data_IF_621116590891
#
_entry.id   IF_621116590891
#
_cell.length_a   1.000
_cell.length_b   1.000
_cell.length_c   1.000
_cell.angle_alpha   90.00
_cell.angle_beta   90.00
_cell.angle_gamma   90.00
#
_symmetry.space_group_name_H-M   'P 1'
#
loop_
_entity.id
_entity.type
_entity.pdbx_description
1 polymer ?
#
# COMPACT_ATOMS: atom_id res chain seq x y z
N UNK A 1 -70.61 -7.54 -47.42
CA UNK A 1 -69.98 -7.99 -46.24
C UNK A 1 -68.21 -8.00 -46.13
N UNK A 2 -68.01 -7.04 -45.52
CA UNK A 2 -66.51 -6.89 -45.69
C UNK A 2 -65.39 -7.32 -44.39
N UNK A 3 -64.63 -8.05 -44.51
CA UNK A 3 -63.94 -8.75 -43.55
C UNK A 3 -62.76 -8.11 -43.49
N UNK A 4 -62.59 -7.08 -41.97
CA UNK A 4 -61.50 -6.01 -41.69
C UNK A 4 -60.04 -6.56 -41.24
N UNK A 5 -59.06 -7.41 -41.85
CA UNK A 5 -57.93 -7.53 -41.55
C UNK A 5 -57.36 -6.59 -40.35
N UNK A 6 -57.24 -6.68 -39.11
CA UNK A 6 -56.29 -6.05 -38.15
C UNK A 6 -55.06 -6.55 -38.34
N UNK A 7 -53.92 -5.42 -39.20
CA UNK A 7 -52.57 -6.23 -38.95
C UNK A 7 -51.76 -5.09 -37.71
N UNK A 8 -51.37 -6.07 -36.94
CA UNK A 8 -51.11 -5.66 -35.63
C UNK A 8 -49.47 -5.87 -35.91
N UNK A 9 -48.65 -4.32 -35.93
CA UNK A 9 -46.96 -3.77 -36.13
C UNK A 9 -47.33 -4.06 -34.94
N UNK A 10 -45.69 -5.29 -34.43
CA UNK A 10 -45.36 -5.27 -33.45
C UNK A 10 -43.78 -4.25 -33.18
N UNK A 11 -44.06 -3.38 -33.37
CA UNK A 11 -42.73 -2.76 -33.39
C UNK A 11 -41.75 -3.08 -31.89
N UNK A 12 -40.71 -3.87 -32.16
CA UNK A 12 -39.62 -4.50 -31.45
C UNK A 12 -38.56 -3.10 -31.25
N UNK A 13 -38.68 -2.40 -30.02
CA UNK A 13 -37.68 -1.32 -29.98
C UNK A 13 -36.58 -2.21 -29.05
N UNK A 14 -35.60 -2.68 -29.84
CA UNK A 14 -34.45 -2.84 -29.25
C UNK A 14 -33.44 -1.89 -28.53
N UNK A 15 -33.80 -1.38 -27.25
CA UNK A 15 -33.21 -0.19 -27.16
C UNK A 15 -31.48 -0.86 -26.62
N UNK A 16 -30.40 -0.22 -28.00
CA UNK A 16 -29.29 -1.20 -27.66
C UNK A 16 -28.70 0.03 -26.37
N UNK A 17 -28.70 -0.39 -25.14
CA UNK A 17 -28.16 0.27 -23.91
C UNK A 17 -26.66 0.35 -24.39
N UNK A 18 -25.45 1.17 -24.80
CA UNK A 18 -24.92 1.84 -24.96
C UNK A 18 -24.27 1.93 -23.99
N UNK A 19 -23.72 0.94 -22.85
CA UNK A 19 -22.81 0.86 -21.58
C UNK A 19 -21.60 1.23 -22.00
N UNK A 20 -21.41 3.33 -22.17
CA UNK A 20 -19.91 3.34 -22.44
C UNK A 20 -19.47 2.90 -21.16
N UNK A 21 -18.24 1.88 -21.74
CA UNK A 21 -17.57 1.27 -20.52
C UNK A 21 -16.75 3.13 -20.25
N UNK A 22 -16.98 3.80 -19.34
CA UNK A 22 -16.16 5.15 -18.81
C UNK A 22 -14.75 4.16 -18.75
N UNK A 23 -14.00 4.16 -19.38
CA UNK A 23 -12.59 4.06 -19.21
C UNK A 23 -12.07 4.40 -18.07
N UNK A 24 -12.21 4.29 -16.73
CA UNK A 24 -11.63 5.25 -15.91
C UNK A 24 -10.42 5.00 -16.06
N UNK A 25 -9.85 6.31 -16.85
CA UNK A 25 -8.50 7.07 -17.06
C UNK A 25 -8.05 6.32 -15.56
N UNK A 26 -7.03 5.44 -15.85
CA UNK A 26 -6.02 6.05 -14.45
C UNK A 26 -5.64 7.48 -14.15
N UNK A 27 -5.54 8.31 -12.98
CA UNK A 27 -5.17 9.28 -12.67
C UNK A 27 -4.10 9.44 -13.17
N UNK A 28 -4.12 10.50 -13.96
CA UNK A 28 -3.37 11.54 -14.40
C UNK A 28 -1.68 11.58 -13.98
N UNK A 29 -2.31 11.61 -12.86
CA UNK A 29 -1.22 11.97 -11.64
C UNK A 29 -0.89 10.81 -11.04
N UNK A 30 -1.42 9.52 -10.87
CA UNK A 30 -0.62 8.35 -10.73
C UNK A 30 -0.11 7.98 -11.86
N UNK A 31 -0.22 8.24 -13.29
CA UNK A 31 1.23 7.99 -14.61
C UNK A 31 2.12 8.65 -14.39
N UNK A 32 2.02 9.88 -13.73
CA UNK A 32 3.26 10.98 -13.67
C UNK A 32 4.03 10.64 -12.87
N UNK A 33 3.53 9.71 -11.52
CA UNK A 33 4.00 9.69 -10.43
C UNK A 33 5.20 8.39 -10.55
N UNK A 34 4.13 7.41 -11.49
CA UNK A 34 5.14 6.15 -11.98
C UNK A 34 6.21 6.71 -12.44
N UNK A 35 5.80 7.49 -13.90
CA UNK A 35 6.82 7.53 -14.83
C UNK A 35 8.16 8.51 -13.74
N UNK A 36 7.56 9.34 -12.93
CA UNK A 36 8.57 10.48 -12.67
C UNK A 36 9.47 9.70 -11.34
N UNK A 37 9.27 8.84 -10.74
CA UNK A 37 9.02 8.15 -9.13
C UNK A 37 9.57 6.83 -9.08
N UNK A 38 9.00 5.85 -9.76
CA UNK A 38 9.13 3.97 -10.00
C UNK A 38 10.05 3.59 -10.62
N UNK A 39 10.98 3.12 -10.47
CA UNK A 39 12.00 2.09 -11.24
C UNK A 39 12.09 1.13 -10.41
N UNK A 40 11.96 0.33 -11.59
CA UNK A 40 11.53 -1.70 -11.08
C UNK A 40 10.83 -1.61 -9.75
N UNK A 41 9.79 -1.23 -9.72
CA UNK A 41 8.96 -1.74 -8.92
C UNK A 41 9.08 -1.04 -7.04
N UNK A 42 10.33 -0.30 -7.22
CA UNK A 42 10.47 0.69 -6.00
C UNK A 42 10.43 2.30 -6.63
N UNK A 43 9.95 2.60 -5.25
CA UNK A 43 10.10 4.30 -5.00
C UNK A 43 11.24 5.04 -5.16
N UNK A 44 12.15 5.67 -5.83
CA UNK A 44 12.98 6.06 -5.73
C UNK A 44 13.28 7.61 -5.33
N UNK A 45 13.52 8.33 -4.25
CA UNK A 45 14.13 9.46 -3.94
C UNK A 45 15.17 9.98 -5.03
N UNK A 46 15.02 10.61 -5.67
CA UNK A 46 16.30 11.26 -6.87
C UNK A 46 16.73 12.09 -5.84
N UNK A 47 16.31 13.09 -5.18
CA UNK A 47 17.37 13.84 -4.67
C UNK A 47 18.06 13.53 -3.52
N UNK A 48 17.79 12.28 -3.19
CA UNK A 48 19.39 11.48 -2.20
C UNK A 48 20.02 10.62 -3.73
N UNK A 49 21.08 11.13 -3.06
CA UNK A 49 22.52 10.64 -4.00
C UNK A 49 22.19 9.03 -4.04
N UNK A 50 22.08 8.49 -2.87
CA UNK A 50 22.09 7.10 -2.74
C UNK A 50 21.08 6.46 -3.59
N UNK A 51 20.38 7.30 -4.05
CA UNK A 51 18.97 6.85 -5.20
C UNK A 51 18.08 5.94 -4.08
N UNK A 52 17.82 6.47 -2.13
CA UNK A 52 17.05 5.42 -1.60
C UNK A 52 15.80 5.22 -1.71
N UNK A 53 15.10 4.59 -1.36
CA UNK A 53 13.30 3.96 -1.38
C UNK A 53 13.55 3.91 0.22
N UNK A 54 12.73 4.54 0.74
CA UNK A 54 11.80 4.20 1.55
C UNK A 54 10.52 3.29 2.13
N UNK A 55 10.15 2.42 3.41
CA UNK A 55 9.14 1.94 3.24
C UNK A 55 7.86 2.68 3.32
N UNK A 56 7.72 4.27 3.79
CA UNK A 56 6.92 4.97 3.35
C UNK A 56 6.66 5.35 2.03
N UNK A 57 7.68 5.69 1.06
CA UNK A 57 7.35 5.82 -0.40
C UNK A 57 7.07 5.09 -1.17
N UNK A 58 7.13 3.39 -0.58
CA UNK A 58 6.70 1.95 -0.58
C UNK A 58 4.80 2.09 -0.78
N UNK A 59 4.69 2.20 1.09
CA UNK A 59 3.61 2.32 1.57
C UNK A 59 2.74 3.27 0.94
N UNK A 60 2.82 4.47 0.13
CA UNK A 60 2.15 5.51 -0.47
C UNK A 60 1.94 5.14 -2.35
N UNK A 61 3.16 4.46 -2.42
CA UNK A 61 2.51 3.77 -4.08
C UNK A 61 1.72 2.63 -4.01
N UNK A 62 2.07 2.06 -2.80
CA UNK A 62 0.71 0.69 -2.84
C UNK A 62 -0.60 1.48 -2.41
N UNK A 63 -0.92 2.37 -1.51
CA UNK A 63 -2.18 3.28 -1.54
C UNK A 63 -2.82 3.68 -3.05
N UNK A 64 -1.71 4.25 -3.52
CA UNK A 64 -1.73 5.12 -4.87
C UNK A 64 -2.29 3.95 -6.14
N UNK A 65 -1.43 2.94 -5.99
CA UNK A 65 -1.84 1.79 -7.19
C UNK A 65 -2.66 1.13 -6.43
N UNK A 66 -3.57 0.90 -5.51
CA UNK A 66 -4.92 0.27 -4.99
C UNK A 66 -6.14 1.06 -5.19
N UNK A 67 -5.95 2.57 -5.29
CA UNK A 67 -6.75 4.05 -5.24
C UNK A 67 -6.92 3.65 -7.29
N UNK A 68 -6.12 3.83 -7.61
CA UNK A 68 -6.01 3.44 -8.95
C UNK A 68 -6.59 2.54 -9.69
N UNK A 69 -6.94 1.54 -9.22
CA UNK A 69 -7.09 -0.19 -9.27
C UNK A 69 -5.77 -0.62 -9.97
N UNK A 70 -4.65 -0.18 -10.05
CA UNK A 70 -3.63 -0.68 -10.61
C UNK A 70 -3.09 -2.01 -9.90
N UNK A 71 -3.90 -3.23 -10.37
CA UNK A 71 -3.25 -4.50 -9.57
C UNK A 71 -1.95 -5.06 -9.73
N UNK A 72 -1.75 -4.61 -11.23
CA UNK A 72 -0.11 -4.81 -11.48
C UNK A 72 1.06 -4.54 -10.99
N UNK A 73 0.74 -2.78 -10.92
CA UNK A 73 2.46 -2.09 -10.02
C UNK A 73 1.54 -2.30 -8.64
N UNK A 74 0.48 -3.00 -8.15
CA UNK A 74 0.56 -2.98 -6.93
C UNK A 74 1.44 -4.33 -6.53
N UNK A 75 1.13 -5.32 -7.05
CA UNK A 75 2.38 -6.34 -6.78
C UNK A 75 3.33 -6.19 -6.62
N UNK A 76 3.91 -6.08 -8.36
CA UNK A 76 5.66 -5.61 -8.66
C UNK A 76 6.10 -4.90 -7.06
N UNK A 77 4.90 -3.67 -7.17
CA UNK A 77 5.79 -2.62 -5.61
C UNK A 77 5.64 -3.71 -3.89
N UNK A 78 4.86 -4.40 -3.61
CA UNK A 78 4.99 -5.51 -2.79
C UNK A 78 5.88 -6.76 -3.06
N UNK A 79 5.99 -7.25 -4.23
CA UNK A 79 6.72 -8.13 -4.13
C UNK A 79 8.12 -7.41 -4.01
N UNK A 80 8.66 -6.61 -4.40
CA UNK A 80 9.71 -5.67 -4.43
C UNK A 80 9.74 -5.53 -3.19
N UNK A 81 9.19 -4.40 -2.46
CA UNK A 81 9.06 -4.73 -0.56
C UNK A 81 9.28 -6.00 -0.06
N UNK A 82 8.78 -6.58 -0.31
CA UNK A 82 9.16 -8.15 0.47
C UNK A 82 10.38 -8.87 0.22
N UNK A 83 11.01 -8.56 -0.91
CA UNK A 83 12.30 -9.26 -1.12
C UNK A 83 13.22 -8.51 -0.64
N UNK A 84 13.47 -7.08 -0.47
CA UNK A 84 14.91 -6.08 -0.25
C UNK A 84 14.58 -5.50 0.99
N UNK A 85 13.13 -5.33 1.70
CA UNK A 85 12.84 -4.69 3.00
C UNK A 85 12.67 -5.48 3.78
N UNK A 86 11.72 -6.87 3.69
CA UNK A 86 11.59 -7.85 4.42
C UNK A 86 12.29 -9.02 4.22
N UNK A 87 13.29 -9.46 3.98
CA UNK A 87 14.16 -10.33 3.91
C UNK A 87 13.28 -11.62 3.34
N UNK A 88 12.33 -11.35 2.56
CA UNK A 88 11.23 -12.32 1.21
C UNK A 88 9.68 -12.55 1.60
N UNK A 89 9.33 -12.41 3.18
CA UNK A 89 8.56 -12.44 3.58
C UNK A 89 8.03 -11.68 4.33
N UNK A 90 7.00 -10.44 4.29
CA UNK A 90 6.07 -9.83 5.07
C UNK A 90 5.72 -10.10 6.11
N UNK A 91 5.05 -11.31 6.44
CA UNK A 91 4.39 -12.27 7.58
C UNK A 91 5.14 -12.40 8.46
N UNK A 92 6.65 -12.34 8.20
CA UNK A 92 7.56 -12.92 9.65
C UNK A 92 8.33 -11.54 9.70
N UNK A 93 8.50 -10.19 8.78
CA UNK A 93 9.96 -9.65 9.43
C UNK A 93 8.88 -8.27 8.98
N UNK A 94 8.68 -7.20 9.33
CA UNK A 94 8.49 -5.70 9.20
C UNK A 94 9.45 -5.36 8.05
N UNK A 95 8.85 -4.25 7.04
CA UNK A 95 9.65 -3.99 6.26
C UNK A 95 10.79 -2.59 6.81
N UNK A 96 12.27 -2.73 6.74
CA UNK A 96 13.17 -1.82 7.03
C UNK A 96 12.73 -0.33 6.61
N UNK A 97 13.17 0.38 6.67
CA UNK A 97 12.25 1.60 6.56
C UNK A 97 14.04 2.18 5.45
N UNK A 98 14.76 2.17 5.74
CA UNK A 98 15.84 2.37 4.19
C UNK A 98 16.68 1.64 3.49
N UNK A 99 16.55 1.57 2.45
CA UNK A 99 17.15 0.59 1.63
C UNK A 99 17.57 1.90 0.44
N UNK A 100 18.77 1.97 -0.28
CA UNK A 100 19.84 2.70 -1.41
C UNK A 100 21.38 1.97 -1.28
N UNK A 101 22.06 2.81 -2.21
CA UNK A 101 23.23 2.75 -2.25
C UNK A 101 24.14 2.86 -1.56
N UNK A 102 24.98 2.18 -0.94
CA UNK A 102 25.86 2.27 0.35
C UNK A 102 27.46 3.07 -0.49
N UNK A 103 27.55 4.22 -0.13
CA UNK A 103 28.35 4.94 -1.08
C UNK A 103 30.24 3.67 -0.36
N UNK A 104 30.37 3.50 0.77
CA UNK A 104 31.30 2.45 1.10
C UNK A 104 32.19 1.15 0.26
N UNK A 105 30.94 0.83 0.02
CA UNK A 105 30.55 -0.86 -0.70
C UNK A 105 30.40 -0.69 -1.87
N UNK A 106 30.13 0.12 -2.45
CA UNK A 106 29.31 0.65 -3.99
C UNK A 106 27.97 -0.45 -4.18
N UNK A 107 27.68 -1.00 -2.97
CA UNK A 107 26.68 -2.49 -3.18
C UNK A 107 24.81 -1.59 -2.41
N UNK A 108 23.72 -2.06 -3.49
CA UNK A 108 22.59 -1.91 -2.85
C UNK A 108 21.88 -2.94 -2.10
N UNK A 109 21.44 -2.28 -0.73
CA UNK A 109 21.12 -2.74 -0.15
C UNK A 109 20.74 -1.90 1.62
N UNK A 110 19.75 -2.43 2.30
CA UNK A 110 18.90 -2.17 3.64
C UNK A 110 20.32 -1.48 4.20
N UNK A 111 20.26 0.25 4.40
CA UNK A 111 21.01 0.91 5.21
C UNK A 111 20.64 1.43 6.19
N UNK A 112 19.30 0.83 6.91
CA UNK A 112 19.11 0.89 8.19
C UNK A 112 17.73 0.00 8.42
N UNK A 113 17.74 -1.26 9.53
CA UNK A 113 17.18 -2.06 9.72
C UNK A 113 16.00 -2.31 10.24
N UNK A 114 15.68 -0.76 10.38
CA UNK A 114 14.52 -0.52 11.38
C UNK A 114 13.25 -0.67 11.11
N UNK A 115 12.47 -0.73 11.60
CA UNK A 115 10.93 -0.36 10.78
C UNK A 115 10.59 1.56 10.99
N UNK A 116 9.97 1.50 10.68
CA UNK A 116 8.87 2.80 10.60
C UNK A 116 7.03 2.42 10.87
N UNK A 117 6.89 2.62 12.02
CA UNK A 117 5.43 1.73 12.12
C UNK A 117 4.28 2.94 11.39
N UNK A 118 4.29 3.80 11.19
CA UNK A 118 3.40 4.30 10.18
C UNK A 118 3.32 3.51 8.75
N UNK A 119 4.62 3.83 8.35
CA UNK A 119 4.63 2.95 6.80
C UNK A 119 4.08 1.71 6.93
N UNK A 120 4.51 0.62 8.14
CA UNK A 120 3.90 -0.65 8.32
C UNK A 120 2.38 -0.63 8.63
N UNK A 121 1.77 0.09 9.04
CA UNK A 121 0.20 0.15 8.88
C UNK A 121 -0.53 0.85 7.61
N UNK A 122 0.14 1.45 7.15
CA UNK A 122 -0.21 1.80 5.75
C UNK A 122 -0.15 0.70 4.92
N UNK A 123 0.98 -0.05 4.84
CA UNK A 123 1.45 -1.72 4.10
C UNK A 123 0.06 -2.12 4.23
N UNK A 124 0.29 -2.55 5.92
CA UNK A 124 -0.82 -3.58 6.21
C UNK A 124 -2.10 -2.95 5.95
N UNK A 125 -3.19 -1.82 5.98
CA UNK A 125 -3.96 -1.12 5.68
C UNK A 125 -4.12 -1.30 4.26
N UNK A 126 -2.83 -1.20 3.33
CA UNK A 126 -3.32 -1.87 1.56
C UNK A 126 -3.84 -2.82 1.52
N UNK A 127 -2.56 -3.71 2.21
CA UNK A 127 -3.20 -4.93 2.02
C UNK A 127 -4.38 -5.68 2.19
N UNK A 128 -4.92 -5.40 3.09
CA UNK A 128 -6.29 -5.50 3.97
C UNK A 128 -7.23 -5.05 2.83
N UNK A 129 -7.56 -3.47 2.46
CA UNK A 129 -8.08 -2.89 1.84
C UNK A 129 -7.78 -4.30 -0.43
N UNK A 130 -6.99 -4.12 -0.01
CA UNK A 130 -6.80 -5.05 -2.04
C UNK A 130 -7.34 -6.58 -1.27
N UNK A 131 -7.24 -6.88 -0.38
CA UNK A 131 -7.68 -8.21 -0.07
C UNK A 131 -9.48 -8.31 -0.33
N UNK A 132 -9.62 -7.20 0.24
CA UNK A 132 -11.70 -7.05 0.35
C UNK A 132 -11.77 -6.26 -1.28
N UNK A 133 -11.16 -5.68 -1.93
CA UNK A 133 -11.52 -4.95 -3.09
C UNK A 133 -11.77 -6.07 -3.92
N UNK A 134 -10.45 -6.90 -4.21
CA UNK A 134 -9.76 -7.55 -5.20
C UNK A 134 -10.18 -9.00 -4.99
N UNK A 135 -10.63 -9.69 -3.46
CA UNK A 135 -11.29 -10.52 -2.99
C UNK A 135 -9.88 -11.97 -3.16
N UNK A 136 -8.89 -11.44 -2.57
CA UNK A 136 -7.84 -12.11 -2.19
C UNK A 136 -7.45 -12.74 -0.86
N UNK A 137 -7.38 -13.60 -0.18
CA UNK A 137 -7.39 -13.74 0.93
C UNK A 137 -5.47 -13.61 1.28
N UNK A 138 -4.99 -13.89 -0.39
CA UNK A 138 -3.80 -14.00 0.07
C UNK A 138 -3.08 -12.58 1.01
N UNK A 139 -3.97 -11.14 0.06
CA UNK A 139 -3.29 -9.87 0.78
C UNK A 139 -3.76 -9.64 2.07
N UNK A 140 -4.79 -10.39 2.07
CA UNK A 140 -5.77 -10.35 3.69
C UNK A 140 -4.68 -10.77 4.97
N UNK A 141 -4.68 -12.38 4.55
CA UNK A 141 -3.61 -12.66 5.57
C UNK A 141 -1.83 -12.14 5.47
N UNK A 142 -1.50 -11.31 4.77
CA UNK A 142 -0.10 -10.54 4.59
C UNK A 142 -0.43 -9.47 5.87
N UNK A 143 -1.98 -8.65 5.55
CA UNK A 143 -2.11 -8.29 6.53
C UNK A 143 -2.21 -8.07 7.62
N UNK A 144 -2.99 -9.00 7.95
CA UNK A 144 -2.87 -9.65 9.55
C UNK A 144 -1.70 -10.04 10.07
N UNK A 145 -0.70 -10.67 9.33
CA UNK A 145 0.46 -11.02 9.99
C UNK A 145 1.23 -10.05 10.41
N UNK A 146 1.74 -9.03 9.39
CA UNK A 146 2.10 -7.28 9.74
C UNK A 146 1.27 -7.28 11.01
N UNK A 147 0.20 -6.92 10.82
CA UNK A 147 -0.69 -6.67 12.43
C UNK A 147 0.07 -7.56 13.76
N UNK A 148 -0.07 -8.57 13.20
CA UNK A 148 0.51 -9.07 14.39
C UNK A 148 2.24 -9.28 14.82
N UNK A 149 2.81 -8.56 13.47
CA UNK A 149 3.98 -8.38 14.23
C UNK A 149 4.18 -6.61 14.85
N UNK A 150 3.20 -5.64 14.38
CA UNK A 150 3.22 -4.93 15.01
C UNK A 150 3.08 -4.55 16.61
N UNK A 151 2.08 -5.18 16.89
CA UNK A 151 1.91 -5.63 17.92
C UNK A 151 2.77 -5.56 19.82
N UNK A 152 3.92 -6.39 18.66
CA UNK A 152 5.26 -6.41 19.56
C UNK A 152 5.75 -5.09 20.10
N UNK A 153 5.46 -4.23 19.02
CA UNK A 153 5.63 -2.45 19.28
C UNK A 153 5.11 -1.67 20.31
N UNK A 154 3.48 -2.63 20.57
CA UNK A 154 3.02 -1.61 21.09
C UNK A 154 3.07 -1.38 23.05
N UNK A 155 2.97 -0.18 23.65
CA UNK A 155 3.69 -0.39 25.16
C UNK A 155 2.59 0.92 25.58
N UNK A 156 2.19 0.14 26.90
CA UNK A 156 1.23 1.01 27.84
C UNK A 156 2.43 2.06 28.32
N UNK A 157 1.56 2.92 28.21
CA UNK A 157 2.33 4.43 28.77
C UNK A 157 1.64 5.15 29.75
N UNK A 158 1.87 5.45 31.03
CA UNK A 158 1.15 6.13 32.21
C UNK A 158 0.20 7.47 31.54
N UNK A 159 -0.71 7.75 31.79
CA UNK A 159 -1.76 8.62 31.29
C UNK A 159 -1.84 8.40 30.11
N UNK A 160 -1.46 8.27 29.17
CA UNK A 160 -1.56 8.06 27.61
C UNK A 160 -2.28 6.46 27.30
N UNK A 161 -1.98 5.36 28.04
CA UNK A 161 -2.41 3.98 27.55
C UNK A 161 -1.74 3.43 26.33
N UNK A 162 -2.25 3.07 25.98
CA UNK A 162 -1.64 1.65 24.75
C UNK A 162 -1.14 2.98 23.47
N UNK A 163 0.38 2.52 23.02
CA UNK A 163 0.98 3.54 22.13
C UNK A 163 1.71 2.07 21.49
N UNK A 164 1.69 2.72 20.04
CA UNK A 164 2.95 1.98 19.50
C UNK A 164 3.77 2.94 19.38
N UNK A 165 5.11 2.18 19.37
CA UNK A 165 6.25 2.53 19.13
C UNK A 165 6.94 3.09 17.73
N UNK A 166 7.48 4.05 17.14
CA UNK A 166 7.43 4.77 15.51
C UNK A 166 8.44 3.76 14.83
N UNK A 167 9.26 2.83 15.74
CA UNK A 167 10.05 1.66 15.23
C UNK A 167 10.37 0.73 16.27
N UNK A 168 11.08 -0.17 16.11
CA UNK A 168 11.49 -1.23 17.10
C UNK A 168 13.04 -0.71 17.80
N UNK A 169 13.65 -0.34 17.21
CA UNK A 169 14.76 0.36 18.13
C UNK A 169 14.95 1.71 18.27
N UNK A 170 15.46 2.11 19.49
CA UNK A 170 16.01 3.50 19.99
C UNK A 170 15.17 4.71 20.08
N UNK A 171 13.49 3.79 20.15
CA UNK A 171 12.55 4.94 20.80
C UNK A 171 12.06 4.48 22.41
N UNK A 172 12.48 3.51 23.27
CA UNK A 172 12.21 3.16 24.34
C UNK A 172 13.85 3.36 24.96
N UNK A 173 14.45 3.44 26.01
CA UNK A 173 15.47 3.65 27.28
C UNK A 173 15.55 4.15 28.43
N UNK A 174 15.93 3.34 29.25
CA UNK A 174 15.36 3.98 30.88
C UNK A 174 13.77 4.20 31.19
N UNK A 175 13.07 3.43 30.66
CA UNK A 175 11.65 3.42 31.37
C UNK A 175 11.10 4.69 30.65
N UNK A 176 11.82 5.42 29.82
CA UNK A 176 11.21 6.31 29.07
C UNK A 176 10.87 6.20 27.37
N UNK A 177 9.75 6.33 26.90
CA UNK A 177 9.47 6.23 25.66
C UNK A 177 9.51 7.50 24.65
N UNK A 178 10.05 6.94 23.46
CA UNK A 178 9.65 8.61 22.34
C UNK A 178 8.78 8.43 21.31
N UNK A 179 7.84 9.38 21.39
CA UNK A 179 7.00 8.87 20.37
C UNK A 179 6.96 10.13 19.67
N UNK A 180 6.00 9.97 18.29
CA UNK A 180 6.07 11.05 17.59
C UNK A 180 4.60 11.00 16.86
N UNK A 181 3.85 11.98 16.81
CA UNK A 181 2.52 12.35 16.82
C UNK A 181 2.18 11.87 15.25
N UNK A 182 2.92 11.88 14.15
CA UNK A 182 3.01 11.64 12.53
C UNK A 182 3.12 10.50 12.34
N UNK A 183 3.72 9.63 13.02
CA UNK A 183 3.42 8.20 12.83
C UNK A 183 2.12 7.30 13.25
N UNK A 184 0.81 8.12 13.63
CA UNK A 184 -0.22 7.70 13.86
C UNK A 184 -1.44 8.35 12.70
N UNK A 185 -1.18 7.57 11.50
CA UNK A 185 -2.17 7.59 10.14
C UNK A 185 -3.39 7.47 10.78
N UNK A 186 -4.20 8.37 10.72
CA UNK A 186 -5.72 8.33 11.01
C UNK A 186 -6.23 7.31 10.25
N UNK A 187 -6.09 6.94 9.34
CA UNK A 187 -6.96 5.92 8.43
C UNK A 187 -6.72 4.41 8.80
N UNK A 188 -5.51 4.20 9.65
CA UNK A 188 -5.20 2.95 10.17
C UNK A 188 -6.23 2.32 11.18
N UNK A 189 -6.62 3.23 12.06
CA UNK A 189 -7.28 3.68 13.01
C UNK A 189 -8.62 3.47 12.91
N UNK A 190 -9.64 3.37 11.49
CA UNK A 190 -10.83 3.25 11.48
C UNK A 190 -11.42 2.06 11.19
N UNK A 191 -10.45 1.01 10.64
CA UNK A 191 -10.94 -0.24 9.71
C UNK A 191 -10.75 -1.33 10.78
#
# INVERSE_FOLDING_TARGET
MSKLKHFIVTGLCAAIGATAAVSAHAWDLWDAFKTASVDNARVVDRSDERKITTSEGQSYALFFALAADDRTTFDALLSWTEQNLSGGDITKTLPAWLWGEDKASRSWKILDTNNAADSDMWIAYNLLEAGRLWKNDGYTAKGRAMLELLKKEVRTVDGLGDVILPGRVGFEKNGLVKLNPSYYPPVSYTH
#
